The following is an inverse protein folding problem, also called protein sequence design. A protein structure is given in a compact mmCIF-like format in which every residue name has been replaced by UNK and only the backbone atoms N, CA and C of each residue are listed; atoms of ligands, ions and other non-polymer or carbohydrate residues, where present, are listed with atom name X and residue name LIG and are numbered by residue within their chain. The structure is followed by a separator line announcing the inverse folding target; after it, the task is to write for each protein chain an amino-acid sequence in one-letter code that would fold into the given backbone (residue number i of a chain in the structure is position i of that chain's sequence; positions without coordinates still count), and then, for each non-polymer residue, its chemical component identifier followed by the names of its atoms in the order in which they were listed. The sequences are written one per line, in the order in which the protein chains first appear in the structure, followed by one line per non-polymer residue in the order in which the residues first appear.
data_IF_558521953942
#
_entry.id   IF_558521953942
#
_cell.length_a   1.000
_cell.length_b   1.000
_cell.length_c   1.000
_cell.angle_alpha   90.00
_cell.angle_beta   90.00
_cell.angle_gamma   90.00
#
_symmetry.space_group_name_H-M   'P 1'
#
loop_
_entity.id
_entity.type
_entity.pdbx_description
1 polymer ?
#
# COMPACT_ATOMS: atom_id res chain seq x y z
N UNK A 1 15.35 -20.75 -13.31
CA UNK A 1 14.48 -20.27 -14.86
C UNK A 1 14.38 -19.08 -14.12
N UNK A 2 15.13 -18.52 -15.48
CA UNK A 2 15.42 -17.06 -14.98
C UNK A 2 13.62 -16.13 -15.84
N UNK A 3 13.15 -15.39 -14.68
CA UNK A 3 12.20 -14.64 -15.63
C UNK A 3 12.62 -13.74 -15.92
N UNK A 4 12.18 -12.64 -16.81
CA UNK A 4 12.78 -11.36 -17.62
C UNK A 4 12.07 -10.14 -16.74
N UNK A 5 11.54 -10.22 -15.92
CA UNK A 5 10.27 -9.35 -15.58
C UNK A 5 10.84 -8.78 -14.20
N UNK A 6 11.23 -7.59 -13.94
CA UNK A 6 11.48 -6.76 -12.64
C UNK A 6 10.30 -5.57 -11.97
N UNK A 7 8.84 -5.73 -12.36
CA UNK A 7 8.36 -4.72 -12.38
C UNK A 7 7.37 -5.17 -11.13
N UNK A 8 7.44 -4.67 -9.48
CA UNK A 8 6.38 -4.74 -9.01
C UNK A 8 5.82 -3.50 -8.76
N UNK A 9 4.10 -3.55 -8.88
CA UNK A 9 3.20 -3.11 -8.50
C UNK A 9 2.60 -3.28 -6.69
N UNK A 10 2.60 -1.89 -6.26
CA UNK A 10 2.40 -2.16 -4.64
C UNK A 10 1.02 -1.60 -4.52
N UNK A 11 0.23 -2.01 -4.40
CA UNK A 11 -1.06 -1.21 -4.34
C UNK A 11 -1.61 -1.95 -2.77
N UNK A 12 -2.41 -1.45 -1.80
CA UNK A 12 -3.38 -1.55 -0.74
C UNK A 12 -3.31 -0.31 -0.67
N UNK A 13 -4.87 -0.03 -0.56
CA UNK A 13 -5.36 1.19 -0.38
C UNK A 13 -5.47 1.10 0.90
N UNK A 14 -4.83 1.59 1.97
CA UNK A 14 -4.80 1.71 3.61
C UNK A 14 -6.55 2.11 3.47
N UNK A 15 -7.69 0.43 3.75
CA UNK A 15 -8.38 0.24 4.63
C UNK A 15 -8.35 0.25 6.01
N UNK A 16 -7.24 0.90 6.51
CA UNK A 16 -6.91 1.36 7.91
C UNK A 16 -7.82 2.40 8.43
N UNK A 17 -9.19 1.84 8.49
CA UNK A 17 -9.88 2.88 9.12
C UNK A 17 -9.26 3.38 10.64
N UNK A 18 -8.60 2.86 10.58
CA UNK A 18 -7.29 3.24 12.61
C UNK A 18 -6.12 3.19 12.03
N UNK A 19 -5.71 4.38 11.99
CA UNK A 19 -3.80 4.88 11.74
C UNK A 19 -2.75 4.25 11.88
N UNK A 20 -1.70 4.09 11.33
CA UNK A 20 -0.73 3.06 11.27
C UNK A 20 0.41 3.98 12.80
N UNK A 21 -0.27 4.69 13.33
CA UNK A 21 0.33 5.57 14.23
C UNK A 21 0.38 4.54 15.67
N UNK A 22 -0.55 3.72 15.30
CA UNK A 22 -1.18 2.92 16.86
C UNK A 22 0.34 1.49 16.80
N UNK A 23 1.04 1.23 15.73
CA UNK A 23 1.97 -0.08 15.73
C UNK A 23 3.01 0.35 16.50
N UNK A 24 3.78 1.37 16.16
CA UNK A 24 5.26 1.79 16.81
C UNK A 24 5.03 2.54 18.08
N UNK A 25 3.72 2.79 18.35
CA UNK A 25 3.73 3.25 19.79
C UNK A 25 3.03 2.34 20.68
N UNK A 26 2.34 0.93 20.02
CA UNK A 26 2.23 -0.34 20.91
C UNK A 26 2.92 -1.19 21.21
N UNK A 27 4.21 -1.02 20.01
CA UNK A 27 5.51 -1.94 20.49
C UNK A 27 6.00 -1.66 21.74
N UNK A 28 6.22 -0.54 21.37
CA UNK A 28 6.63 0.96 23.23
C UNK A 28 6.07 0.24 24.60
N UNK A 29 4.90 -0.40 24.29
CA UNK A 29 3.60 -0.49 25.38
C UNK A 29 3.57 -1.97 25.53
N UNK A 30 4.66 -2.95 25.21
CA UNK A 30 4.29 -4.78 26.00
C UNK A 30 2.96 -5.12 25.43
N UNK A 31 2.62 -4.68 24.24
CA UNK A 31 1.27 -5.05 23.51
C UNK A 31 1.71 -6.42 22.23
N UNK A 32 1.51 -7.20 22.90
CA UNK A 32 0.96 -8.81 21.35
C UNK A 32 0.48 -8.35 20.92
N UNK A 33 1.68 -8.49 19.69
CA UNK A 33 0.83 -7.89 18.06
C UNK A 33 0.10 -8.82 17.90
N UNK A 34 -0.44 -9.92 18.35
CA UNK A 34 -1.37 -10.73 17.75
C UNK A 34 -2.69 -10.79 18.51
N UNK A 35 -2.84 -10.71 19.70
CA UNK A 35 -3.60 -10.11 20.22
C UNK A 35 -4.12 -8.55 19.83
N UNK A 36 -3.34 -7.30 19.73
CA UNK A 36 -3.73 -6.46 18.58
C UNK A 36 -4.64 -7.14 17.27
N UNK A 37 -3.90 -7.43 16.43
CA UNK A 37 -4.44 -8.06 15.59
C UNK A 37 -6.13 -8.51 15.56
N UNK A 38 -5.91 -9.12 16.48
CA UNK A 38 -7.48 -10.02 16.82
C UNK A 38 -8.19 -9.31 17.46
N UNK A 39 -7.77 -7.80 18.26
CA UNK A 39 -8.99 -7.00 18.91
C UNK A 39 -9.07 -6.25 17.66
N UNK A 40 -7.94 -5.27 17.05
CA UNK A 40 -8.24 -4.31 16.83
C UNK A 40 -8.58 -4.33 15.16
N UNK A 41 -7.77 -5.21 14.29
CA UNK A 41 -7.47 -5.86 12.43
C UNK A 41 -9.33 -6.88 12.50
N UNK A 42 -8.89 -7.68 13.39
CA UNK A 42 -10.10 -8.42 13.25
C UNK A 42 -11.30 -8.39 13.95
N UNK A 43 -11.09 -7.29 14.56
CA UNK A 43 -12.41 -7.22 14.90
C UNK A 43 -13.82 -6.18 14.09
N UNK A 44 -12.90 -5.74 13.06
CA UNK A 44 -13.61 -4.83 12.28
C UNK A 44 -14.75 -5.60 11.10
N UNK A 45 -16.09 -4.83 11.55
CA UNK A 45 -16.79 -5.19 10.39
C UNK A 45 -16.32 -4.79 8.65
N UNK A 46 -15.77 -5.50 8.56
CA UNK A 46 -14.72 -5.06 7.21
C UNK A 46 -16.12 -5.42 6.22
N UNK A 47 -16.85 -5.80 6.00
CA UNK A 47 -17.93 -6.75 5.09
C UNK A 47 -18.88 -5.36 5.18
N UNK A 48 -19.03 -4.86 6.25
CA UNK A 48 -20.31 -3.74 6.31
C UNK A 48 -19.70 -2.57 5.64
N UNK A 49 -18.35 -2.16 5.82
CA UNK A 49 -17.67 -0.99 5.96
C UNK A 49 -17.09 -1.08 4.45
N UNK A 50 -16.73 -2.29 3.36
CA UNK A 50 -16.31 -2.41 2.70
C UNK A 50 -16.82 -3.25 1.64
N UNK A 51 -16.65 -2.62 0.16
CA UNK A 51 -17.77 -3.80 -1.26
C UNK A 51 -16.73 -3.59 -2.01
N UNK A 52 -17.23 -4.51 -3.05
CA UNK A 52 -16.57 -4.99 -4.28
C UNK A 52 -15.59 -3.61 -4.81
N UNK A 53 -14.76 -3.54 -5.40
CA UNK A 53 -14.44 -1.89 -5.67
C UNK A 53 -14.34 -2.17 -7.68
N UNK A 54 -15.16 -1.88 -8.27
CA UNK A 54 -15.00 -2.18 -9.86
C UNK A 54 -14.28 -1.54 -10.25
N UNK A 55 -13.69 -0.30 -10.04
CA UNK A 55 -12.62 1.06 -10.41
C UNK A 55 -10.97 0.05 -10.47
N UNK A 56 -11.36 -0.52 -9.03
CA UNK A 56 -9.51 -0.79 -9.11
C UNK A 56 -9.37 -2.06 -9.36
N UNK A 57 -10.28 -3.00 -9.40
CA UNK A 57 -10.36 -3.95 -10.34
C UNK A 57 -10.25 -4.25 -11.36
N UNK A 58 -10.96 -3.47 -12.23
CA UNK A 58 -10.69 -2.79 -13.80
C UNK A 58 -9.32 -2.31 -14.21
N UNK A 59 -9.08 -1.87 -13.08
CA UNK A 59 -7.23 -1.09 -13.10
C UNK A 59 -6.00 -2.15 -13.10
N UNK A 60 -6.41 -3.14 -12.26
CA UNK A 60 -5.38 -4.18 -11.82
C UNK A 60 -5.53 -5.27 -13.10
N UNK A 61 -6.64 -5.21 -14.00
CA UNK A 61 -7.32 -6.24 -15.15
C UNK A 61 -6.68 -5.52 -16.37
N UNK A 62 -6.37 -4.47 -16.32
CA UNK A 62 -5.86 -3.86 -17.75
C UNK A 62 -3.99 -3.25 -17.24
N UNK A 63 -3.80 -3.64 -16.52
CA UNK A 63 -2.06 -3.88 -16.00
C UNK A 63 -1.94 -4.87 -16.77
N UNK A 64 -0.40 -4.63 -17.86
CA UNK A 64 0.26 -5.71 -18.41
C UNK A 64 0.84 -6.93 -17.65
N UNK A 65 0.20 -7.43 -17.65
CA UNK A 65 0.82 -9.07 -16.58
C UNK A 65 1.95 -9.56 -17.52
N UNK A 66 2.17 -9.08 -19.09
CA UNK A 66 3.97 -9.18 -19.24
C UNK A 66 4.74 -8.70 -19.12
N UNK A 67 4.73 -7.66 -18.62
CA UNK A 67 5.32 -6.20 -18.14
C UNK A 67 5.84 -6.63 -16.27
N UNK A 68 4.55 -6.91 -15.94
CA UNK A 68 4.39 -5.82 -14.41
C UNK A 68 3.56 -7.41 -13.54
N UNK A 69 4.24 -7.59 -12.37
CA UNK A 69 3.66 -7.92 -11.47
C UNK A 69 3.12 -7.55 -10.28
N UNK A 70 1.81 -7.96 -9.65
CA UNK A 70 1.14 -7.13 -8.59
C UNK A 70 1.09 -7.59 -7.30
N UNK A 71 1.89 -7.09 -6.39
CA UNK A 71 1.86 -7.24 -4.68
C UNK A 71 1.23 -6.71 -4.39
N UNK A 72 0.98 -7.13 -2.90
CA UNK A 72 0.10 -6.34 -1.98
C UNK A 72 1.43 -6.33 -0.79
N UNK A 73 1.36 -4.40 -0.60
CA UNK A 73 2.36 -4.08 0.25
C UNK A 73 1.45 -3.39 1.92
N UNK A 74 1.83 -4.14 2.93
CA UNK A 74 1.13 -3.62 4.13
C UNK A 74 1.49 -3.48 5.29
N UNK A 75 1.07 -2.79 6.21
CA UNK A 75 1.67 -2.89 7.71
C UNK A 75 0.41 -4.00 8.30
N UNK A 76 -0.23 -4.17 8.07
CA UNK A 76 -1.41 -5.09 8.45
C UNK A 76 -1.08 -6.72 8.71
N UNK A 77 -1.59 -7.70 9.40
CA UNK A 77 -1.06 -9.08 8.86
C UNK A 77 -2.09 -9.54 7.93
N UNK A 78 -1.59 -10.59 7.60
CA UNK A 78 -2.06 -11.72 6.21
C UNK A 78 -3.01 -11.57 6.90
N UNK A 79 -4.14 -12.15 7.77
CA UNK A 79 -5.41 -12.30 7.96
C UNK A 79 -6.18 -11.04 7.62
N UNK A 80 -5.82 -9.83 8.16
CA UNK A 80 -6.97 -8.73 7.92
C UNK A 80 -6.22 -8.36 6.06
N UNK A 81 -5.42 -8.46 5.53
CA UNK A 81 -4.94 -8.45 4.28
C UNK A 81 -5.48 -9.21 3.11
N UNK A 82 -5.79 -10.62 3.59
CA UNK A 82 -6.32 -11.26 2.65
C UNK A 82 -7.83 -10.73 2.42
N UNK A 83 -8.27 -10.90 3.89
CA UNK A 83 -9.92 -10.40 4.05
C UNK A 83 -9.97 -8.90 3.06
N UNK A 84 -9.77 -8.14 3.32
CA UNK A 84 -9.68 -6.60 2.35
C UNK A 84 -9.73 -7.34 0.81
N UNK A 85 -8.86 -7.88 0.21
CA UNK A 85 -8.18 -8.49 -1.13
C UNK A 85 -9.73 -9.17 -1.52
N UNK A 86 -9.98 -10.08 -0.89
CA UNK A 86 -11.68 -11.24 -0.80
C UNK A 86 -12.90 -10.02 -0.94
N UNK A 87 -12.81 -9.21 -0.09
CA UNK A 87 -14.27 -7.85 -0.11
C UNK A 87 -14.54 -6.91 -1.32
N UNK A 88 -12.87 -6.49 -1.82
CA UNK A 88 -12.58 -5.78 -2.83
C UNK A 88 -12.86 -6.70 -3.54
N UNK A 89 -12.84 -7.91 -3.84
CA UNK A 89 -13.09 -8.75 -5.52
C UNK A 89 -11.46 -8.36 -5.88
N UNK A 90 -10.29 -8.51 -5.60
CA UNK A 90 -9.31 -8.20 -6.07
C UNK A 90 -8.32 -9.60 -6.22
N UNK A 91 -8.43 -10.66 -4.91
CA UNK A 91 -7.29 -11.06 -4.41
C UNK A 91 -6.75 -11.96 -5.57
N UNK A 92 -7.92 -12.59 -6.71
CA UNK A 92 -7.20 -13.56 -7.51
C UNK A 92 -6.36 -12.82 -8.75
N UNK A 93 -6.21 -10.65 -8.41
CA UNK A 93 -5.39 -10.18 -9.06
C UNK A 93 -4.25 -9.50 -8.74
N UNK A 94 -3.75 -10.26 -7.30
CA UNK A 94 -2.62 -10.27 -6.62
C UNK A 94 -1.88 -11.63 -6.05
N UNK A 95 -0.81 -11.34 -6.67
CA UNK A 95 0.47 -12.26 -6.78
C UNK A 95 0.95 -12.95 -5.37
N UNK A 96 1.23 -12.05 -4.97
CA UNK A 96 1.22 -12.04 -3.16
C UNK A 96 1.26 -10.98 -2.46
N UNK A 97 1.13 -10.81 -0.83
CA UNK A 97 0.99 -9.81 -0.33
C UNK A 97 2.22 -9.76 0.81
N UNK A 98 3.05 -8.44 0.93
CA UNK A 98 3.97 -8.62 1.77
C UNK A 98 3.24 -7.80 3.03
N UNK A 99 3.45 -8.52 4.13
CA UNK A 99 3.11 -8.08 5.35
C UNK A 99 3.59 -8.10 6.42
N UNK A 100 3.35 -7.10 7.90
CA UNK A 100 3.99 -7.62 9.37
C UNK A 100 3.79 -8.70 9.75
N UNK A 101 4.37 -9.77 10.17
CA UNK A 101 4.37 -10.96 10.11
C UNK A 101 4.57 -10.73 11.95
N UNK A 102 3.33 -10.67 12.63
CA UNK A 102 2.96 -10.48 13.69
C UNK A 102 3.53 -11.41 14.74
N UNK A 103 3.51 -12.78 14.08
CA UNK A 103 4.26 -14.08 14.60
C UNK A 103 5.76 -14.24 14.83
N UNK A 104 6.45 -13.34 13.82
CA UNK A 104 7.88 -13.04 13.85
C UNK A 104 8.63 -11.61 14.77
N UNK A 105 8.92 -12.22 15.93
CA UNK A 105 9.13 -11.06 16.70
C UNK A 105 10.18 -9.85 16.03
N UNK A 106 10.61 -10.06 15.19
CA UNK A 106 11.98 -9.18 14.58
C UNK A 106 10.48 -8.86 13.06
N UNK A 107 9.88 -9.10 12.87
CA UNK A 107 8.60 -8.01 11.77
C UNK A 107 9.68 -6.48 11.68
N UNK A 108 9.35 -6.10 10.17
CA UNK A 108 9.53 -4.92 9.90
C UNK A 108 8.35 -4.37 9.46
N UNK A 109 7.88 -2.93 9.31
CA UNK A 109 6.96 -2.09 8.75
C UNK A 109 7.68 -1.34 8.19
N UNK A 110 6.70 -0.84 7.46
CA UNK A 110 6.68 0.89 6.36
C UNK A 110 6.87 1.70 7.55
N UNK A 111 7.76 2.60 7.46
CA UNK A 111 8.67 2.75 6.43
C UNK A 111 10.13 2.51 6.89
N UNK A 112 10.29 1.28 7.11
CA UNK A 112 11.90 1.04 7.69
C UNK A 112 12.39 0.49 6.53
N UNK A 113 13.80 0.32 6.57
CA UNK A 113 14.41 -0.17 5.09
C UNK A 113 13.89 -1.77 4.47
N UNK A 114 13.89 -1.92 6.32
CA UNK A 114 14.18 -3.50 5.87
C UNK A 114 12.71 -4.28 5.36
N UNK A 115 11.68 -3.37 5.49
CA UNK A 115 10.34 -4.31 4.90
C UNK A 115 10.71 -3.90 3.51
N UNK A 116 11.12 -2.68 2.47
CA UNK A 116 11.51 -2.77 1.37
C UNK A 116 12.32 -3.93 1.17
N UNK A 117 13.16 -4.10 1.27
CA UNK A 117 14.66 -5.32 1.15
C UNK A 117 13.53 -6.60 1.08
N UNK A 118 12.89 -6.85 1.89
CA UNK A 118 12.03 -8.21 2.12
C UNK A 118 11.09 -8.17 1.39
N UNK A 119 10.38 -7.09 0.47
CA UNK A 119 9.34 -7.14 -0.46
C UNK A 119 10.57 -7.67 -1.77
N UNK A 120 11.28 -7.30 -2.31
CA UNK A 120 12.29 -7.14 -3.32
C UNK A 120 12.88 -8.58 -2.89
N UNK A 121 12.67 -9.08 -2.09
CA UNK A 121 13.85 -10.71 -1.48
C UNK A 121 12.08 -11.46 -2.14
N UNK A 122 10.84 -11.34 -1.36
CA UNK A 122 10.10 -12.18 -1.70
C UNK A 122 9.26 -11.90 -3.14
N UNK A 123 9.59 -10.88 -3.61
CA UNK A 123 9.51 -11.01 -5.13
C UNK A 123 10.37 -11.16 -6.30
N UNK A 124 11.54 -11.63 -5.48
CA UNK A 124 12.73 -11.80 -6.20
C UNK A 124 13.55 -10.77 -7.21
N UNK A 125 13.42 -9.51 -6.87
CA UNK A 125 13.73 -8.27 -7.59
C UNK A 125 15.12 -7.96 -7.33
N UNK A 126 16.03 -7.92 -7.65
CA UNK A 126 17.43 -7.74 -7.42
C UNK A 126 17.35 -5.84 -7.80
N UNK A 127 16.87 -5.38 -8.77
CA UNK A 127 16.90 -3.80 -8.73
C UNK A 127 15.86 -3.07 -8.45
N UNK A 128 15.96 -2.63 -7.74
CA UNK A 128 14.85 -1.83 -6.85
C UNK A 128 14.14 -0.38 -8.21
N UNK A 129 15.09 -0.02 -9.26
CA UNK A 129 14.75 0.73 -10.07
C UNK A 129 13.61 0.58 -11.33
N UNK A 130 13.36 -0.90 -10.89
CA UNK A 130 12.37 -1.05 -12.11
C UNK A 130 10.48 -1.37 -11.30
N UNK A 131 11.01 -0.85 -9.81
CA UNK A 131 9.49 -1.12 -9.06
C UNK A 131 8.49 -0.14 -8.94
N UNK A 132 7.37 0.03 -8.66
CA UNK A 132 6.40 1.34 -8.88
C UNK A 132 5.73 1.11 -8.03
N UNK A 133 5.81 1.72 -6.87
CA UNK A 133 5.17 1.90 -5.52
C UNK A 133 4.43 3.32 -5.37
N UNK A 134 2.97 2.89 -5.04
CA UNK A 134 1.91 3.81 -4.72
C UNK A 134 1.33 3.66 -2.98
N UNK A 135 1.24 4.70 -2.05
CA UNK A 135 0.78 4.49 -0.87
C UNK A 135 0.27 5.61 -0.59
N UNK A 136 -0.84 5.47 0.45
CA UNK A 136 -1.57 6.64 0.42
C UNK A 136 -0.13 7.47 2.08
N UNK A 137 0.30 6.95 2.24
CA UNK A 137 1.58 7.47 3.30
C UNK A 137 2.48 8.37 2.91
N UNK A 138 3.11 9.69 2.59
CA UNK A 138 3.86 10.28 2.07
C UNK A 138 5.57 9.86 2.48
N UNK A 139 5.29 9.33 3.56
CA UNK A 139 6.60 8.58 4.50
C UNK A 139 6.85 7.49 4.11
N UNK A 140 5.88 6.62 3.68
CA UNK A 140 6.76 5.29 2.69
C UNK A 140 6.87 5.51 1.60
N UNK A 141 6.33 6.36 0.66
CA UNK A 141 6.63 6.73 -0.67
C UNK A 141 8.07 7.25 -0.88
N UNK A 142 8.55 8.48 0.22
CA UNK A 142 9.60 8.78 0.23
C UNK A 142 10.50 7.63 0.75
N UNK A 143 10.54 7.21 1.69
CA UNK A 143 11.24 5.90 2.39
C UNK A 143 11.77 4.58 0.98
N UNK A 144 10.65 4.56 0.00
CA UNK A 144 11.05 3.38 -1.26
C UNK A 144 11.77 4.52 -2.27
N UNK A 145 11.26 5.46 -2.30
CA UNK A 145 12.59 6.33 -3.05
C UNK A 145 14.07 6.31 -3.13
N UNK A 146 14.02 6.95 -1.47
CA UNK A 146 15.83 7.08 -1.11
C UNK A 146 16.15 5.60 -0.85
N UNK A 147 15.13 4.47 -1.02
CA UNK A 147 15.50 2.99 -1.17
C UNK A 147 15.84 2.51 -2.81
N UNK A 148 16.00 4.05 -3.55
CA UNK A 148 16.15 3.57 -4.79
C UNK A 148 14.76 2.79 -6.12
N UNK A 149 13.65 2.91 -4.91
CA UNK A 149 12.42 2.85 -5.98
C UNK A 149 12.36 3.24 -7.19
N UNK A 150 12.34 3.42 -8.55
CA UNK A 150 12.58 4.00 -9.86
C UNK A 150 10.60 5.14 -10.34
N UNK A 151 9.86 4.48 -9.33
CA UNK A 151 8.52 4.95 -9.78
C UNK A 151 7.75 4.96 -8.92
N UNK A 152 7.90 5.89 -7.81
CA UNK A 152 7.38 6.06 -6.56
C UNK A 152 6.29 7.68 -7.00
N UNK A 153 4.66 7.61 -6.17
CA UNK A 153 3.35 8.24 -6.25
C UNK A 153 2.88 8.01 -4.91
N UNK A 154 2.57 9.24 -4.77
CA UNK A 154 1.93 9.67 -3.44
C UNK A 154 0.16 9.58 -3.76
N UNK A 155 -0.60 8.80 -3.22
CA UNK A 155 -2.04 8.41 -3.39
C UNK A 155 -2.71 9.28 -2.34
N UNK A 156 -3.11 10.55 -2.31
CA UNK A 156 -3.66 11.24 -1.46
C UNK A 156 -5.42 11.51 -1.55
N UNK A 157 -6.12 10.78 -1.18
CA UNK A 157 -7.55 10.92 -1.49
C UNK A 157 -8.03 12.37 -1.00
N UNK A 158 -8.56 13.19 -2.03
CA UNK A 158 -9.38 13.97 -1.77
C UNK A 158 -10.59 13.89 -0.78
N UNK A 159 -10.33 14.83 0.10
CA UNK A 159 -11.79 14.80 1.53
C UNK A 159 -11.67 13.51 2.83
N UNK A 160 -10.64 13.00 2.92
CA UNK A 160 -10.45 12.18 4.25
C UNK A 160 -10.44 13.06 5.53
N UNK A 161 -11.79 13.59 6.32
CA UNK A 161 -11.83 14.19 7.29
C UNK A 161 -10.92 13.55 8.08
N UNK A 162 -9.59 14.50 8.17
CA UNK A 162 -9.07 14.13 9.25
C UNK A 162 -9.25 14.52 10.41
N UNK A 163 -9.75 13.49 11.69
CA UNK A 163 -10.24 14.08 13.03
C UNK A 163 -8.86 14.30 13.59
N UNK A 164 -8.59 15.34 14.28
CA UNK A 164 -6.93 15.51 15.26
C UNK A 164 -8.24 16.36 16.43
N UNK A 165 -7.92 16.12 17.84
CA UNK A 165 -8.20 16.70 18.37
C UNK A 165 -9.76 16.82 18.95
N UNK A 166 -10.62 16.11 17.90
CA UNK A 166 -11.80 15.79 18.26
C UNK A 166 -12.81 17.29 17.03
N UNK A 167 -12.00 17.51 16.24
CA UNK A 167 -12.29 19.00 15.22
C UNK A 167 -12.27 18.07 13.74
N UNK A 168 -12.90 18.04 13.32
CA UNK A 168 -12.86 18.05 11.18
C UNK A 168 -12.05 18.49 11.03
N UNK A 169 -11.35 18.11 10.19
CA UNK A 169 -10.19 18.94 9.23
C UNK A 169 -10.20 18.55 7.62
N UNK A 170 -11.04 19.24 7.10
CA UNK A 170 -10.96 18.84 4.96
C UNK A 170 -9.68 18.56 5.02
N UNK A 171 -8.91 17.36 5.00
CA UNK A 171 -8.50 17.45 3.55
C UNK A 171 -8.23 17.68 2.12
N UNK A 172 -7.66 19.04 1.76
CA UNK A 172 -8.13 19.22 0.10
C UNK A 172 -8.77 20.45 -0.13
N UNK A 173 -8.87 21.96 0.19
CA UNK A 173 -8.86 22.97 -0.29
C UNK A 173 -7.79 23.21 -0.95
N UNK A 174 -6.24 22.96 -0.90
CA UNK A 174 -5.16 23.28 -0.89
C UNK A 174 -4.11 22.29 -1.30
N UNK A 175 -4.79 21.07 -2.08
CA UNK A 175 -3.77 20.04 -2.79
C UNK A 175 -3.69 20.03 -4.06
N UNK A 176 -2.80 20.97 -4.35
CA UNK A 176 -2.23 20.86 -5.75
C UNK A 176 -1.60 19.73 -6.27
N UNK A 177 -2.33 19.12 -7.54
CA UNK A 177 -1.92 18.21 -8.18
C UNK A 177 -0.16 18.48 -8.74
N UNK A 178 0.29 18.83 -7.90
CA UNK A 178 1.94 19.24 -8.37
C UNK A 178 2.67 18.11 -7.38
N UNK A 179 3.73 18.30 -8.05
CA UNK A 179 4.66 17.29 -7.21
C UNK A 179 4.80 17.78 -5.67
N UNK A 180 5.34 17.17 -4.93
CA UNK A 180 5.67 17.34 -3.30
C UNK A 180 7.22 18.24 -3.69
N UNK A 181 7.55 18.80 -2.29
CA UNK A 181 9.02 19.58 -2.59
C UNK A 181 9.94 18.40 -3.26
N UNK A 182 10.00 17.17 -3.35
CA UNK A 182 10.96 16.31 -3.32
C UNK A 182 10.65 15.37 -4.70
N UNK A 183 9.98 16.05 -5.48
CA UNK A 183 9.23 15.87 -6.95
C UNK A 183 8.52 14.27 -7.09
N UNK A 184 7.94 14.24 -5.29
CA UNK A 184 6.69 12.63 -5.71
C UNK A 184 5.91 13.36 -6.54
N UNK A 185 5.00 12.57 -7.30
CA UNK A 185 4.07 13.02 -8.04
C UNK A 185 2.81 12.35 -7.42
N UNK A 186 1.63 13.49 -7.01
CA UNK A 186 0.94 12.72 -6.29
C UNK A 186 -0.73 12.87 -7.25
N UNK A 187 -1.14 11.76 -6.91
CA UNK A 187 -3.01 11.16 -7.61
C UNK A 187 -3.74 11.39 -6.53
N UNK A 188 -5.01 11.98 -6.92
CA UNK A 188 -6.54 11.59 -5.58
C UNK A 188 -6.75 10.63 -6.10
N UNK A 189 -6.80 9.76 -7.54
CA UNK A 189 -7.73 8.67 -7.86
C UNK A 189 -7.06 7.98 -8.28
N UNK A 190 -7.08 6.52 -7.86
CA UNK A 190 -6.09 5.47 -8.23
C UNK A 190 -6.13 5.10 -9.70
N UNK A 191 -7.43 5.86 -10.83
CA UNK A 191 -7.32 5.26 -12.03
C UNK A 191 -6.37 6.43 -12.50
N UNK A 192 -5.63 7.71 -12.19
CA UNK A 192 -5.18 8.10 -12.80
C UNK A 192 -3.54 7.85 -12.61
N UNK A 193 -3.44 6.57 -12.29
CA UNK A 193 -2.12 5.65 -12.51
C UNK A 193 -2.07 5.32 -13.97
N UNK A 194 -3.05 5.25 -14.83
CA UNK A 194 -3.16 4.66 -16.36
C UNK A 194 -2.36 6.11 -17.13
N UNK A 195 -2.55 7.61 -16.26
CA UNK A 195 -1.42 8.47 -17.00
C UNK A 195 -0.32 8.85 -16.65
N UNK A 196 -0.32 8.77 -15.63
CA UNK A 196 1.25 8.25 -14.60
C UNK A 196 2.16 7.38 -15.17
N UNK A 197 1.52 6.14 -15.30
CA UNK A 197 2.58 4.48 -15.30
C UNK A 197 2.03 4.65 -16.86
N UNK A 198 2.33 5.18 -17.85
CA UNK A 198 1.07 4.37 -19.31
C UNK A 198 1.02 3.30 -19.98
N UNK A 199 3.12 2.98 -19.49
CA UNK A 199 4.04 1.96 -20.51
C UNK A 199 3.61 0.34 -19.43
N UNK A 200 2.90 0.40 -18.27
CA UNK A 200 2.37 -0.95 -17.71
C UNK A 200 0.98 -1.31 -17.70
N UNK A 201 0.47 -0.70 -18.64
CA UNK A 201 -0.94 -0.91 -18.65
C UNK A 201 -0.88 -2.10 -20.30
N UNK A 202 -2.09 -2.26 -20.73
CA UNK A 202 -2.24 -2.84 -21.72
C UNK A 202 -2.37 -1.67 -22.70
N UNK A 203 -2.15 -1.37 -24.14
CA UNK A 203 -2.56 -0.69 -25.12
C UNK A 203 -3.50 -1.10 -26.32
#
# INVERSE_FOLDING_TARGET
MDWPFEALFGIMKSVCFFRPYALHNFMVRNVDPLDFDRKCDGSLPLEELLKPDPVLRKLLEDIDRTKVRVWGLTNAYYTHASRVLRILGVDDLVEDVVYCDYSNPEFHCKPEPEFYYNALKAAGISDPSKCYFVDDSLSNVKAARVLGWGNCIHFCERGLLHVEGGKPKYIGSDIKEQPDEDGIGVIAKIDQLRGVWPEIFRQ
#
